data_IF_411700388226
#
_entry.id   IF_411700388226
#
_cell.length_a   1.000
_cell.length_b   1.000
_cell.length_c   1.000
_cell.angle_alpha   90.00
_cell.angle_beta   90.00
_cell.angle_gamma   90.00
#
_symmetry.space_group_name_H-M   'P 1'
#
loop_
_entity.id
_entity.type
_entity.pdbx_description
1 polymer ?
#
# COMPACT_ATOMS: atom_id res chain seq x y z
N UNK A 1 19.17 -31.89 -10.42
CA UNK A 1 20.65 -31.11 -10.83
C UNK A 1 21.16 -30.53 -9.33
N UNK A 2 21.12 -31.30 -8.50
CA UNK A 2 21.08 -30.62 -6.38
C UNK A 2 22.42 -29.29 -6.68
N UNK A 3 22.41 -28.03 -6.79
CA UNK A 3 23.10 -26.88 -5.88
C UNK A 3 22.79 -26.44 -4.93
N UNK A 4 23.70 -26.82 -3.59
CA UNK A 4 23.15 -25.92 -2.39
C UNK A 4 23.73 -25.18 -2.06
N UNK A 5 23.53 -23.92 -2.17
CA UNK A 5 23.12 -22.45 -1.91
C UNK A 5 23.39 -22.47 -0.15
N UNK A 6 24.10 -22.34 0.24
CA UNK A 6 24.48 -22.01 1.58
C UNK A 6 23.22 -21.60 2.44
N UNK A 7 22.68 -23.15 3.25
CA UNK A 7 21.25 -23.10 4.15
C UNK A 7 21.12 -22.80 5.35
N UNK A 8 22.38 -22.87 5.73
CA UNK A 8 22.89 -22.25 7.28
C UNK A 8 23.20 -20.58 7.62
N UNK A 9 23.38 -20.00 7.00
CA UNK A 9 23.41 -18.60 7.14
C UNK A 9 22.06 -17.88 6.95
N UNK A 10 21.10 -18.61 5.94
CA UNK A 10 19.73 -18.23 5.86
C UNK A 10 18.83 -18.63 7.00
N UNK A 11 18.89 -19.67 7.76
CA UNK A 11 18.61 -20.41 8.81
C UNK A 11 18.72 -18.91 9.94
N UNK A 12 19.69 -18.84 10.42
CA UNK A 12 20.17 -17.68 11.80
C UNK A 12 19.28 -15.91 10.87
N UNK A 13 19.71 -15.63 9.68
CA UNK A 13 19.10 -14.91 9.36
C UNK A 13 17.32 -14.71 9.64
N UNK A 14 16.74 -15.57 9.06
CA UNK A 14 15.12 -16.24 9.43
C UNK A 14 15.07 -16.35 11.10
N UNK A 15 15.74 -17.12 11.92
CA UNK A 15 15.61 -16.77 13.27
C UNK A 15 15.47 -15.53 13.58
N UNK A 16 16.45 -14.67 13.37
CA UNK A 16 17.03 -13.43 13.64
C UNK A 16 15.36 -12.48 13.47
N UNK A 17 14.93 -12.90 12.11
CA UNK A 17 13.74 -12.33 11.52
C UNK A 17 12.68 -12.50 12.49
N UNK A 18 12.51 -13.93 12.80
CA UNK A 18 11.05 -14.51 13.55
C UNK A 18 11.33 -13.79 15.30
N UNK A 19 12.28 -13.40 15.70
CA UNK A 19 12.73 -13.06 17.16
C UNK A 19 11.97 -11.68 17.01
N UNK A 20 12.44 -10.72 15.63
CA UNK A 20 12.30 -9.25 15.81
C UNK A 20 11.16 -9.34 15.27
N UNK A 21 10.16 -10.27 14.88
CA UNK A 21 8.56 -10.01 14.18
C UNK A 21 7.54 -10.21 15.69
N UNK A 22 8.34 -10.53 16.41
CA UNK A 22 7.19 -11.38 18.03
C UNK A 22 6.76 -9.85 18.72
N UNK A 23 5.88 -9.12 17.86
CA UNK A 23 5.47 -8.08 18.37
C UNK A 23 4.59 -7.01 17.78
N UNK A 24 3.21 -7.58 17.51
CA UNK A 24 2.28 -6.55 16.42
C UNK A 24 1.55 -7.83 16.19
N UNK A 25 -0.17 -7.73 16.08
CA UNK A 25 -0.84 -8.45 16.17
C UNK A 25 -1.35 -8.17 14.66
N UNK A 26 -1.67 -9.29 13.62
CA UNK A 26 -2.03 -9.05 12.20
C UNK A 26 -3.28 -9.98 12.26
N UNK A 27 -4.46 -8.62 11.90
CA UNK A 27 -5.68 -8.85 11.44
C UNK A 27 -5.98 -9.52 10.41
N UNK A 28 -6.55 -10.54 9.95
CA UNK A 28 -5.86 -11.03 8.60
C UNK A 28 -7.55 -10.95 8.08
N UNK A 29 -7.48 -10.00 6.83
CA UNK A 29 -9.11 -10.45 5.98
C UNK A 29 -9.14 -11.67 5.44
N UNK A 30 -10.28 -12.65 5.52
CA UNK A 30 -10.66 -13.42 4.44
C UNK A 30 -11.71 -12.89 3.54
N UNK A 31 -11.63 -12.70 2.67
CA UNK A 31 -12.99 -12.83 1.50
C UNK A 31 -13.41 -14.17 1.14
N UNK A 32 -14.19 -14.74 1.31
CA UNK A 32 -14.75 -16.16 0.95
C UNK A 32 -15.95 -16.96 1.44
N UNK A 33 -17.24 -16.48 0.98
CA UNK A 33 -18.44 -17.29 1.27
C UNK A 33 -19.13 -17.05 2.13
N UNK A 34 -19.95 -16.12 2.48
CA UNK A 34 -20.78 -16.17 3.75
C UNK A 34 -22.42 -16.55 2.97
N UNK A 35 -22.56 -18.01 3.06
CA UNK A 35 -23.44 -18.76 3.70
C UNK A 35 -24.22 -18.12 4.83
N UNK A 36 -25.16 -18.06 5.25
CA UNK A 36 -26.10 -17.38 5.82
C UNK A 36 -25.98 -18.30 7.31
N UNK A 37 -25.52 -17.11 8.50
CA UNK A 37 -25.90 -17.15 10.39
C UNK A 37 -24.74 -17.17 10.83
N UNK A 38 -24.11 -16.18 10.83
CA UNK A 38 -23.43 -15.94 12.61
C UNK A 38 -23.87 -15.32 14.15
N UNK A 39 -24.78 -14.61 13.77
CA UNK A 39 -25.49 -13.81 14.65
C UNK A 39 -26.21 -14.40 15.57
N UNK A 40 -26.83 -16.10 15.51
CA UNK A 40 -26.67 -16.43 16.51
C UNK A 40 -25.82 -17.64 17.08
N UNK A 41 -24.45 -17.46 16.90
CA UNK A 41 -23.63 -18.42 17.45
C UNK A 41 -23.01 -17.25 18.60
N UNK A 42 -22.51 -16.15 18.29
CA UNK A 42 -21.68 -15.29 18.79
C UNK A 42 -22.92 -14.92 20.22
N UNK A 43 -23.61 -14.72 20.46
CA UNK A 43 -24.54 -14.36 21.39
C UNK A 43 -24.86 -15.51 22.19
N UNK A 44 -24.44 -17.09 21.66
CA UNK A 44 -24.66 -17.90 22.72
C UNK A 44 -23.89 -18.45 23.34
N UNK A 45 -22.45 -18.10 22.73
CA UNK A 45 -20.96 -17.94 22.90
C UNK A 45 -21.07 -17.07 24.31
N UNK A 46 -21.06 -16.27 24.16
CA UNK A 46 -20.93 -14.95 25.18
C UNK A 46 -22.13 -15.18 26.35
N UNK A 47 -23.03 -15.81 26.05
CA UNK A 47 -24.26 -16.33 26.97
C UNK A 47 -23.58 -17.66 27.66
N UNK A 48 -22.69 -18.44 26.97
CA UNK A 48 -22.43 -19.63 27.56
C UNK A 48 -21.18 -19.34 28.03
N UNK A 49 -20.53 -18.44 27.96
CA UNK A 49 -18.80 -18.19 28.71
C UNK A 49 -19.33 -17.28 30.35
N UNK A 50 -21.00 -16.58 29.98
CA UNK A 50 -20.91 -15.64 30.99
C UNK A 50 -21.74 -16.24 32.28
N UNK A 51 -22.69 -17.79 31.63
CA UNK A 51 -23.22 -18.48 32.85
C UNK A 51 -22.52 -19.99 33.60
N UNK A 52 -21.19 -19.64 32.24
CA UNK A 52 -19.78 -20.71 33.20
C UNK A 52 -19.14 -19.76 34.31
N UNK A 53 -18.77 -19.12 33.78
CA UNK A 53 -17.90 -17.13 34.55
C UNK A 53 -18.76 -17.50 36.01
N UNK A 54 -20.30 -17.34 35.97
CA UNK A 54 -20.97 -17.18 36.73
C UNK A 54 -21.43 -18.66 37.79
N UNK A 55 -21.59 -19.14 37.17
CA UNK A 55 -21.19 -20.79 37.98
C UNK A 55 -19.89 -20.95 38.74
N UNK A 56 -18.94 -20.44 38.15
CA UNK A 56 -17.50 -20.80 38.52
C UNK A 56 -17.52 -19.50 39.79
N UNK A 57 -18.42 -19.11 39.93
CA UNK A 57 -18.30 -17.98 41.71
C UNK A 57 -18.64 -18.63 42.66
N UNK A 58 -20.11 -19.65 42.51
CA UNK A 58 -20.59 -20.11 43.17
C UNK A 58 -19.82 -21.75 43.92
N UNK A 59 -18.51 -21.96 43.43
CA UNK A 59 -17.92 -22.89 44.08
C UNK A 59 -17.60 -22.82 45.87
N UNK A 60 -18.83 -23.54 46.75
CA UNK A 60 -18.69 -24.05 48.02
C UNK A 60 -17.22 -24.90 48.10
N UNK A 61 -16.62 -24.99 49.13
CA UNK A 61 -15.75 -26.01 49.59
C UNK A 61 -15.22 -25.58 51.18
N UNK A 62 -15.18 -27.03 52.21
CA UNK A 62 -15.75 -26.74 53.14
C UNK A 62 -14.42 -27.40 53.82
N UNK A 63 -14.01 -26.87 55.47
CA UNK A 63 -13.90 -27.33 56.90
C UNK A 63 -12.66 -26.64 57.15
N UNK A 64 -12.91 -25.75 58.43
CA UNK A 64 -12.26 -26.11 59.97
C UNK A 64 -11.72 -25.08 60.64
N UNK A 65 -12.19 -24.33 61.06
CA UNK A 65 -12.07 -23.45 62.52
C UNK A 65 -11.48 -21.97 61.75
N UNK A 66 -11.42 -21.51 60.69
CA UNK A 66 -10.68 -20.32 59.91
C UNK A 66 -12.35 -19.65 59.54
N UNK A 67 -13.25 -20.72 59.36
CA UNK A 67 -14.32 -20.36 59.15
C UNK A 67 -15.31 -19.11 59.48
N UNK A 68 -14.59 -18.48 60.69
CA UNK A 68 -15.64 -17.11 61.13
C UNK A 68 -15.24 -15.66 60.25
N UNK A 69 -13.76 -15.51 59.47
CA UNK A 69 -12.67 -15.09 59.06
C UNK A 69 -12.97 -14.45 57.55
N UNK A 70 -12.90 -16.27 57.53
CA UNK A 70 -13.41 -16.57 55.44
C UNK A 70 -14.60 -15.88 55.23
N UNK A 71 -15.65 -16.27 56.11
CA UNK A 71 -17.27 -16.17 56.00
C UNK A 71 -17.62 -15.10 56.09
N UNK A 72 -17.17 -14.16 56.56
CA UNK A 72 -17.35 -12.90 56.78
C UNK A 72 -16.41 -12.12 55.63
N UNK A 73 -15.40 -12.07 55.47
CA UNK A 73 -14.25 -11.62 53.81
C UNK A 73 -15.28 -12.36 53.05
N UNK A 74 -16.01 -13.13 52.81
CA UNK A 74 -16.63 -13.94 51.56
C UNK A 74 -18.11 -13.33 51.43
N UNK A 75 -18.84 -12.81 52.96
CA UNK A 75 -19.82 -11.87 52.79
C UNK A 75 -19.17 -10.46 52.25
N UNK A 76 -18.53 -10.28 53.04
CA UNK A 76 -17.98 -8.85 52.69
C UNK A 76 -17.75 -8.42 50.85
N UNK A 77 -16.90 -9.71 50.81
CA UNK A 77 -17.14 -10.05 48.87
C UNK A 77 -17.57 -9.89 48.04
N UNK A 78 -18.53 -10.80 48.63
CA UNK A 78 -20.09 -10.83 47.90
C UNK A 78 -21.19 -9.50 48.04
N UNK A 79 -20.96 -8.61 48.93
CA UNK A 79 -21.36 -7.13 49.06
C UNK A 79 -21.07 -6.27 48.39
N UNK A 80 -19.52 -6.68 47.93
CA UNK A 80 -18.52 -5.78 46.64
C UNK A 80 -19.21 -5.95 45.46
N UNK A 81 -18.56 -7.17 45.32
CA UNK A 81 -19.11 -7.96 43.98
C UNK A 81 -20.67 -7.16 43.41
N UNK A 82 -21.71 -7.45 44.62
CA UNK A 82 -22.35 -7.10 43.79
C UNK A 82 -23.20 -5.25 43.62
N UNK A 83 -21.85 -4.68 44.80
CA UNK A 83 -22.21 -3.00 44.49
C UNK A 83 -21.58 -2.56 43.60
N UNK A 84 -19.76 -3.06 43.33
CA UNK A 84 -19.29 -2.13 42.62
C UNK A 84 -19.08 -3.45 41.38
N UNK A 85 -18.63 -4.40 41.54
CA UNK A 85 -18.17 -5.00 39.93
C UNK A 85 -19.21 -5.94 39.35
N UNK A 86 -20.52 -5.86 39.75
CA UNK A 86 -21.79 -6.41 38.91
C UNK A 86 -22.31 -4.94 38.08
N UNK A 87 -22.28 -4.09 38.81
CA UNK A 87 -22.91 -2.80 37.91
C UNK A 87 -21.73 -2.02 36.92
N UNK A 88 -20.50 -2.31 37.73
CA UNK A 88 -19.57 -1.92 36.30
C UNK A 88 -19.53 -2.39 34.85
N UNK A 89 -19.52 -4.06 35.49
CA UNK A 89 -19.59 -4.94 34.16
C UNK A 89 -20.91 -4.65 33.44
N UNK A 90 -22.06 -4.58 33.72
CA UNK A 90 -23.04 -4.45 33.35
C UNK A 90 -22.89 -2.96 32.58
N UNK A 91 -22.36 -2.19 33.10
CA UNK A 91 -21.60 -0.73 32.24
C UNK A 91 -21.14 -1.15 31.56
N UNK A 92 -20.07 -1.80 31.65
CA UNK A 92 -18.87 -2.21 30.29
C UNK A 92 -19.70 -3.04 28.86
N UNK A 93 -21.03 -3.71 29.50
CA UNK A 93 -21.40 -4.51 28.24
C UNK A 93 -22.48 -4.02 27.64
N UNK A 94 -23.20 -2.72 28.65
CA UNK A 94 -24.30 -1.80 27.51
C UNK A 94 -23.09 -0.90 26.47
N UNK A 95 -21.93 -0.23 27.14
CA UNK A 95 -21.29 0.18 26.59
C UNK A 95 -20.95 -0.59 25.11
N UNK A 96 -20.55 -1.57 25.26
CA UNK A 96 -20.37 -2.26 24.11
C UNK A 96 -21.46 -3.17 22.87
N UNK A 97 -22.59 -2.90 23.62
CA UNK A 97 -23.76 -3.77 22.78
C UNK A 97 -24.45 -1.95 22.52
N UNK A 98 -24.13 -0.87 22.90
CA UNK A 98 -24.41 0.35 22.59
C UNK A 98 -23.17 0.80 20.58
N UNK A 99 -21.88 0.29 21.05
CA UNK A 99 -21.37 0.50 19.61
C UNK A 99 -21.10 -0.83 18.89
N UNK A 100 -21.72 -1.64 19.17
CA UNK A 100 -22.17 -2.83 18.32
C UNK A 100 -23.40 -2.21 17.58
N UNK A 101 -24.71 -1.77 18.49
CA UNK A 101 -25.82 -1.00 17.53
C UNK A 101 -25.19 -0.06 16.78
N UNK A 102 -24.68 1.00 17.00
CA UNK A 102 -24.33 2.41 16.32
C UNK A 102 -23.76 2.03 15.37
N UNK A 103 -22.53 0.91 14.97
CA UNK A 103 -21.91 0.07 13.95
C UNK A 103 -22.51 -0.86 13.40
N UNK A 104 -23.51 -1.57 13.50
CA UNK A 104 -24.70 -1.98 12.42
C UNK A 104 -25.38 -0.82 11.87
N UNK A 105 -25.90 -0.17 12.57
CA UNK A 105 -26.40 1.14 11.94
C UNK A 105 -25.90 1.43 11.05
N UNK A 106 -24.64 2.17 11.05
CA UNK A 106 -23.50 2.26 9.96
C UNK A 106 -23.58 1.72 8.54
N UNK A 107 -23.11 0.31 9.05
CA UNK A 107 -22.97 -0.52 8.07
C UNK A 107 -24.05 -0.28 7.10
N UNK A 108 -25.89 -0.50 8.00
CA UNK A 108 -26.73 -1.24 6.76
C UNK A 108 -27.08 0.29 6.15
N UNK A 109 -26.73 1.92 6.89
CA UNK A 109 -26.41 2.68 6.45
C UNK A 109 -26.29 3.06 5.11
N UNK A 110 -24.53 2.67 4.83
CA UNK A 110 -24.14 2.60 3.81
C UNK A 110 -24.38 1.42 2.90
N UNK A 111 -24.95 0.31 3.55
CA UNK A 111 -25.51 -0.80 2.25
C UNK A 111 -26.66 -0.42 1.54
N UNK A 112 -27.82 0.49 2.09
CA UNK A 112 -28.61 1.03 1.90
C UNK A 112 -28.37 2.05 0.91
N UNK A 113 -27.62 3.25 0.97
CA UNK A 113 -26.68 3.42 0.10
C UNK A 113 -26.44 2.97 -1.80
N UNK A 114 -25.74 1.95 -0.87
CA UNK A 114 -24.67 1.39 -2.46
C UNK A 114 -25.87 0.61 -3.00
N UNK A 115 -26.73 -0.21 -2.12
CA UNK A 115 -27.67 -0.71 -3.02
C UNK A 115 -28.80 0.63 -4.03
N UNK A 116 -29.12 1.58 -3.34
CA UNK A 116 -29.95 2.65 -3.71
C UNK A 116 -28.56 3.36 -5.09
N UNK A 117 -27.72 3.47 -4.65
CA UNK A 117 -26.90 4.19 -6.24
C UNK A 117 -26.26 2.82 -7.12
N UNK A 118 -26.78 1.67 -6.60
CA UNK A 118 -26.43 0.45 -7.36
C UNK A 118 -27.86 0.71 -8.43
N UNK A 119 -28.86 0.08 -8.17
CA UNK A 119 -30.58 -0.14 -8.30
C UNK A 119 -30.74 1.40 -9.46
N UNK A 120 -30.37 2.20 -8.66
CA UNK A 120 -30.72 3.86 -9.76
C UNK A 120 -29.68 4.33 -10.61
N UNK A 121 -28.63 3.38 -11.00
CA UNK A 121 -27.29 3.64 -11.90
C UNK A 121 -27.00 4.86 -11.70
N UNK A 122 -27.36 5.48 -10.68
CA UNK A 122 -26.56 7.00 -10.55
C UNK A 122 -25.38 6.71 -10.44
N UNK A 123 -24.25 7.76 -11.51
CA UNK A 123 -22.91 7.82 -11.62
C UNK A 123 -22.61 9.30 -10.80
N UNK A 124 -21.35 9.44 -10.26
CA UNK A 124 -20.98 10.56 -9.67
C UNK A 124 -21.26 11.24 -10.81
N UNK A 125 -21.94 12.48 -10.45
CA UNK A 125 -22.02 13.49 -11.29
C UNK A 125 -20.62 14.23 -11.66
N UNK A 126 -20.40 14.97 -12.94
CA UNK A 126 -19.09 15.17 -13.00
C UNK A 126 -19.26 16.77 -12.96
N UNK A 127 -19.15 17.14 -11.65
CA UNK A 127 -19.21 18.09 -11.05
C UNK A 127 -17.85 18.72 -11.14
N UNK A 128 -16.91 18.06 -11.70
CA UNK A 128 -15.52 19.03 -12.28
C UNK A 128 -15.52 19.44 -13.52
N UNK A 129 -14.63 20.23 -14.40
CA UNK A 129 -14.59 20.72 -15.37
C UNK A 129 -13.06 20.59 -16.18
N UNK A 130 -12.78 19.45 -16.42
CA UNK A 130 -11.53 19.12 -16.92
C UNK A 130 -11.60 19.78 -19.00
N UNK A 131 -11.12 20.98 -19.03
CA UNK A 131 -10.17 21.09 -20.39
C UNK A 131 -8.70 20.79 -21.03
N UNK A 132 -8.44 20.52 -21.62
CA UNK A 132 -7.24 20.65 -21.95
C UNK A 132 -6.41 22.23 -21.65
N UNK A 133 -5.76 22.39 -21.54
CA UNK A 133 -4.59 23.76 -21.27
C UNK A 133 -4.40 23.34 -23.13
N UNK A 134 -4.49 25.07 -23.49
CA UNK A 134 -4.37 25.04 -25.33
C UNK A 134 -3.15 26.22 -24.79
N UNK A 135 -2.17 25.80 -25.93
CA UNK A 135 -1.15 26.69 -26.09
C UNK A 135 -1.04 27.97 -27.29
N UNK A 136 -1.63 29.11 -26.31
CA UNK A 136 -1.86 30.02 -27.13
C UNK A 136 -0.30 30.76 -27.73
N UNK A 137 -0.78 30.65 -29.13
CA UNK A 137 0.57 31.10 -29.63
C UNK A 137 0.77 32.51 -29.23
N UNK A 138 0.04 33.27 -29.16
CA UNK A 138 0.69 34.74 -28.74
C UNK A 138 1.16 34.75 -27.08
N UNK A 139 0.86 34.36 -26.29
CA UNK A 139 1.03 33.75 -24.96
C UNK A 139 2.55 32.88 -24.43
N UNK A 140 2.47 32.48 -25.56
CA UNK A 140 3.61 31.00 -25.43
C UNK A 140 3.44 30.00 -23.91
N UNK A 141 4.42 29.98 -23.69
CA UNK A 141 4.50 29.41 -21.86
C UNK A 141 4.16 30.45 -20.99
N UNK A 142 3.51 31.35 -21.22
CA UNK A 142 3.18 32.44 -20.15
C UNK A 142 1.80 31.68 -19.47
N UNK A 143 1.25 31.24 -20.68
CA UNK A 143 -0.29 30.73 -20.09
C UNK A 143 -0.24 29.50 -18.80
N UNK A 144 0.85 29.20 -19.00
CA UNK A 144 1.45 27.97 -18.05
C UNK A 144 1.64 28.50 -16.88
N UNK A 145 0.71 27.98 -16.01
CA UNK A 145 1.02 27.94 -14.09
C UNK A 145 2.13 27.51 -13.91
N UNK A 146 3.33 28.18 -13.03
CA UNK A 146 4.33 27.53 -12.48
C UNK A 146 4.21 26.56 -11.29
N UNK A 147 4.90 25.47 -11.65
CA UNK A 147 4.48 24.44 -10.79
C UNK A 147 5.72 23.47 -10.26
N UNK A 148 5.51 23.84 -8.83
CA UNK A 148 6.84 23.48 -8.32
C UNK A 148 6.72 21.96 -8.06
N UNK A 149 7.47 20.60 -8.36
CA UNK A 149 7.62 19.56 -7.91
C UNK A 149 8.68 19.28 -6.89
N UNK A 150 7.94 18.75 -5.53
CA UNK A 150 8.57 18.47 -4.16
C UNK A 150 9.01 16.62 -4.13
N UNK A 151 9.96 16.60 -3.82
CA UNK A 151 10.35 15.29 -3.48
C UNK A 151 11.28 15.00 -2.29
N UNK A 152 10.42 14.85 -1.59
CA UNK A 152 10.88 14.42 -0.18
C UNK A 152 11.83 13.00 -0.14
N UNK A 153 13.02 12.97 0.00
CA UNK A 153 14.19 11.59 0.23
C UNK A 153 14.31 11.45 1.68
N UNK A 154 14.62 10.09 1.75
CA UNK A 154 15.24 9.78 3.60
C UNK A 154 15.65 8.51 2.97
N UNK A 155 17.29 8.32 2.90
CA UNK A 155 18.35 7.22 3.03
C UNK A 155 17.25 5.81 1.68
N UNK A 156 16.81 6.81 0.44
CA UNK A 156 16.17 5.47 -0.20
C UNK A 156 17.36 5.85 -1.81
N UNK A 157 18.47 4.75 -1.79
CA UNK A 157 19.32 4.83 -2.28
C UNK A 157 18.98 3.83 -3.81
N UNK A 158 17.71 3.07 -3.99
CA UNK A 158 17.48 2.12 -5.20
C UNK A 158 17.04 2.75 -6.07
N UNK A 159 15.87 3.93 -5.27
CA UNK A 159 14.71 4.29 -6.24
C UNK A 159 14.76 6.16 -6.57
N UNK A 160 15.76 6.85 -5.97
CA UNK A 160 16.25 8.13 -6.23
C UNK A 160 16.12 8.52 -7.63
N UNK A 161 17.39 7.52 -8.32
CA UNK A 161 17.45 7.76 -9.59
C UNK A 161 16.61 8.04 -10.84
N UNK A 162 15.61 6.81 -10.10
CA UNK A 162 14.40 6.93 -11.16
C UNK A 162 13.45 7.58 -10.85
N UNK A 163 13.24 7.96 -9.61
CA UNK A 163 12.27 8.89 -9.32
C UNK A 163 12.47 10.50 -9.43
N UNK A 164 13.46 11.01 -9.24
CA UNK A 164 14.35 12.41 -10.16
C UNK A 164 13.92 12.30 -11.25
N UNK A 165 14.69 11.16 -11.97
CA UNK A 165 14.56 11.29 -13.19
C UNK A 165 13.17 10.89 -14.48
N UNK A 166 12.25 10.52 -13.64
CA UNK A 166 10.80 10.24 -13.72
C UNK A 166 10.42 12.16 -13.52
N UNK A 167 10.17 12.68 -12.93
CA UNK A 167 10.24 14.29 -12.04
C UNK A 167 10.81 15.50 -13.44
N UNK A 168 12.03 15.15 -13.53
CA UNK A 168 12.80 15.83 -14.41
C UNK A 168 12.15 15.56 -16.22
N UNK A 169 11.61 14.47 -16.01
CA UNK A 169 10.86 14.22 -17.86
C UNK A 169 9.47 14.54 -17.64
N UNK A 170 8.65 15.56 -16.39
CA UNK A 170 7.49 15.75 -16.49
C UNK A 170 7.31 16.74 -17.27
N UNK A 171 6.60 16.55 -18.91
CA UNK A 171 6.14 17.25 -20.20
C UNK A 171 5.53 18.64 -19.03
N UNK A 172 6.56 19.60 -19.16
CA UNK A 172 5.95 21.08 -18.73
C UNK A 172 6.85 22.04 -19.57
N UNK A 173 6.50 23.59 -19.68
CA UNK A 173 7.36 24.41 -20.52
C UNK A 173 8.23 24.67 -19.46
N UNK A 174 9.98 23.99 -19.48
CA UNK A 174 11.04 24.24 -18.63
C UNK A 174 11.57 25.53 -17.82
N UNK A 175 10.50 26.58 -18.12
CA UNK A 175 10.65 27.98 -17.32
C UNK A 175 9.13 28.43 -16.41
N UNK A 176 8.59 27.30 -16.24
CA UNK A 176 7.50 27.35 -15.23
C UNK A 176 7.19 25.90 -14.65
N UNK A 177 8.12 25.00 -14.66
CA UNK A 177 8.13 24.16 -13.64
C UNK A 177 9.94 24.22 -13.10
N UNK A 178 9.55 24.20 -11.56
CA UNK A 178 11.07 23.74 -10.80
C UNK A 178 10.88 22.50 -9.91
N UNK A 179 11.70 21.68 -9.83
CA UNK A 179 11.72 20.18 -9.46
C UNK A 179 12.83 20.96 -7.88
N UNK A 180 12.10 20.37 -7.41
CA UNK A 180 12.93 21.09 -5.44
C UNK A 180 13.00 19.17 -4.64
N UNK A 181 14.42 19.11 -4.55
CA UNK A 181 14.59 17.51 -4.02
C UNK A 181 15.09 17.84 -3.08
N UNK A 182 14.09 17.11 -1.56
CA UNK A 182 14.40 17.70 -0.42
C UNK A 182 14.72 16.00 0.43
N UNK A 183 16.27 16.25 0.75
CA UNK A 183 16.79 15.07 1.63
C UNK A 183 16.98 15.11 2.90
N UNK A 184 16.26 14.23 3.93
CA UNK A 184 16.92 14.39 5.26
C UNK A 184 17.14 12.80 5.97
N UNK A 185 18.37 12.47 4.45
CA UNK A 185 18.76 11.16 4.51
C UNK A 185 19.62 11.52 5.89
N UNK A 186 20.02 10.45 6.46
CA UNK A 186 21.68 10.16 7.05
C UNK A 186 22.63 9.69 6.71
N UNK A 187 22.75 8.98 5.57
CA UNK A 187 23.54 7.91 5.25
C UNK A 187 24.16 9.03 4.23
N UNK A 188 25.65 9.15 4.33
CA UNK A 188 25.91 10.46 3.48
C UNK A 188 26.47 10.02 1.70
N UNK A 189 26.50 8.43 1.61
CA UNK A 189 26.18 7.87 0.60
C UNK A 189 24.93 8.00 0.02
N UNK A 190 23.81 7.82 0.58
CA UNK A 190 23.03 8.06 0.20
C UNK A 190 22.62 9.62 -0.53
N UNK A 191 22.95 10.59 0.31
CA UNK A 191 23.28 11.82 0.13
C UNK A 191 24.09 12.39 -0.76
N UNK A 192 25.18 11.81 -1.42
CA UNK A 192 25.73 12.26 -2.14
C UNK A 192 25.42 11.65 -3.71
N UNK A 193 24.37 10.13 -3.71
CA UNK A 193 24.37 10.21 -4.83
C UNK A 193 22.88 11.17 -5.47
N UNK A 194 21.98 11.41 -4.34
CA UNK A 194 20.76 12.28 -4.70
C UNK A 194 21.74 13.47 -5.52
N UNK A 195 22.64 14.32 -4.15
CA UNK A 195 22.91 15.09 -5.34
C UNK A 195 23.23 15.23 -6.53
N UNK A 196 24.41 14.10 -6.93
CA UNK A 196 24.91 13.64 -8.16
C UNK A 196 24.01 13.71 -9.00
N UNK A 197 23.07 13.15 -8.93
CA UNK A 197 21.67 12.95 -9.82
C UNK A 197 21.31 14.38 -9.79
N UNK A 198 20.87 15.15 -9.19
CA UNK A 198 20.16 16.43 -9.10
C UNK A 198 21.41 17.50 -9.89
N UNK A 199 22.54 17.31 -10.02
CA UNK A 199 23.64 18.28 -10.43
C UNK A 199 23.77 17.34 -12.02
N UNK A 200 23.65 16.40 -12.26
CA UNK A 200 23.71 15.76 -13.65
C UNK A 200 22.18 16.42 -14.73
N UNK A 201 21.14 16.03 -13.97
CA UNK A 201 19.75 16.90 -14.78
C UNK A 201 20.25 18.72 -14.60
N UNK A 202 20.70 19.29 -13.14
CA UNK A 202 21.18 20.81 -14.00
C UNK A 202 21.90 21.02 -14.89
N UNK A 203 22.81 20.44 -14.82
CA UNK A 203 24.00 20.45 -16.46
C UNK A 203 23.30 20.52 -17.18
N UNK A 204 21.87 19.66 -17.62
CA UNK A 204 21.08 19.38 -18.89
C UNK A 204 20.22 20.76 -19.04
N UNK A 205 20.26 21.54 -17.76
CA UNK A 205 19.24 22.71 -18.05
C UNK A 205 18.13 22.48 -17.25
N UNK A 206 17.65 21.42 -16.85
CA UNK A 206 16.38 21.22 -15.77
C UNK A 206 16.50 21.67 -14.91
N UNK A 207 16.02 22.80 -14.65
CA UNK A 207 15.67 23.83 -13.45
C UNK A 207 15.05 22.90 -12.04
N UNK A 208 16.16 22.18 -11.66
CA UNK A 208 16.29 21.27 -10.35
C UNK A 208 16.94 22.03 -9.04
N UNK A 209 16.56 22.00 -7.88
CA UNK A 209 16.84 22.53 -6.46
C UNK A 209 17.24 21.00 -5.81
N UNK A 210 18.25 20.74 -5.00
CA UNK A 210 18.92 20.41 -3.82
C UNK A 210 18.83 20.66 -2.90
N UNK A 211 18.27 19.99 -2.06
CA UNK A 211 17.82 20.98 -0.39
C UNK A 211 18.08 20.01 0.68
N UNK A 212 19.02 20.18 1.91
CA UNK A 212 19.07 19.73 2.91
C UNK A 212 18.82 20.35 4.13
N UNK A 213 17.84 19.81 5.39
CA UNK A 213 18.25 20.93 6.53
C UNK A 213 19.08 20.08 7.80
N UNK A 214 19.02 20.87 8.69
CA UNK A 214 20.03 20.23 9.62
C UNK A 214 19.42 19.84 10.85
N UNK A 215 17.98 19.58 11.14
CA UNK A 215 17.00 19.12 11.76
C UNK A 215 15.65 17.91 11.01
N UNK A 216 15.70 17.06 11.56
CA UNK A 216 14.29 16.16 11.19
C UNK A 216 13.23 16.21 11.83
N UNK A 217 13.03 17.61 12.51
CA UNK A 217 11.82 17.93 12.81
C UNK A 217 10.52 17.62 12.26
N UNK A 218 9.45 16.79 12.49
CA UNK A 218 8.05 16.97 12.00
C UNK A 218 8.46 16.05 10.63
N UNK A 219 9.57 15.40 10.61
CA UNK A 219 9.87 14.29 9.52
C UNK A 219 9.36 14.92 8.26
N UNK A 220 8.69 13.96 7.33
CA UNK A 220 8.40 14.28 6.18
C UNK A 220 7.37 15.61 5.74
N UNK A 221 6.36 16.19 6.78
CA UNK A 221 5.64 17.14 6.65
C UNK A 221 6.87 18.15 7.08
N UNK A 222 8.05 18.12 7.70
CA UNK A 222 8.39 19.20 8.26
C UNK A 222 9.83 19.28 7.24
N UNK A 223 10.40 18.48 6.61
CA UNK A 223 11.16 18.34 5.06
C UNK A 223 9.91 19.53 4.10
N UNK A 224 8.88 19.13 3.86
CA UNK A 224 8.18 19.44 3.11
C UNK A 224 7.73 21.32 3.53
N UNK A 225 7.44 21.24 4.80
CA UNK A 225 7.46 22.75 5.50
C UNK A 225 8.54 23.47 5.04
N UNK A 226 9.96 23.06 5.31
CA UNK A 226 10.90 23.72 4.96
C UNK A 226 11.27 24.28 3.84
N UNK A 227 11.10 23.50 2.62
CA UNK A 227 10.88 23.36 1.51
C UNK A 227 10.39 24.91 0.60
N UNK A 228 9.11 24.75 1.29
CA UNK A 228 8.17 25.78 0.80
C UNK A 228 8.80 27.52 1.46
N UNK A 229 9.73 27.21 2.60
CA UNK A 229 10.37 28.64 2.54
C UNK A 229 11.35 29.44 1.85
N UNK A 230 11.52 28.33 0.95
CA UNK A 230 12.99 29.07 0.03
C UNK A 230 12.10 29.87 -0.91
N UNK A 231 12.77 31.17 -1.73
CA UNK A 231 12.26 32.49 -2.16
C UNK A 231 11.62 32.31 -3.54
N UNK A 232 12.26 31.18 -3.82
CA UNK A 232 11.49 30.56 -5.31
C UNK A 232 10.11 29.91 -5.23
N UNK A 233 9.90 29.41 -4.13
CA UNK A 233 8.55 28.65 -4.05
C UNK A 233 7.55 29.75 -4.21
N UNK A 234 7.67 31.05 -3.37
CA UNK A 234 6.91 32.19 -3.68
C UNK A 234 6.28 32.10 -4.97
N UNK A 235 6.64 32.22 -6.06
CA UNK A 235 6.73 32.09 -7.04
C UNK A 235 5.76 31.45 -8.11
N UNK A 236 5.44 30.18 -7.57
CA UNK A 236 4.88 28.82 -7.94
C UNK A 236 3.60 28.74 -7.44
N UNK A 237 2.47 28.91 -8.46
CA UNK A 237 0.96 28.61 -8.73
C UNK A 237 0.34 27.64 -7.72
N UNK A 238 1.02 26.47 -8.18
CA UNK A 238 0.99 24.53 -7.72
C UNK A 238 1.61 24.35 -7.21
N UNK A 239 1.30 23.37 -6.39
CA UNK A 239 2.45 22.40 -5.76
C UNK A 239 1.72 20.93 -6.21
N UNK A 240 2.87 19.88 -7.01
CA UNK A 240 2.89 18.69 -6.90
C UNK A 240 4.22 17.90 -5.72
N UNK A 241 3.34 16.93 -5.14
CA UNK A 241 3.92 16.04 -4.21
C UNK A 241 4.59 14.86 -4.85
N UNK A 242 5.53 14.23 -4.35
CA UNK A 242 6.06 13.34 -5.11
C UNK A 242 6.51 12.15 -4.02
N UNK A 243 6.35 11.25 -4.07
CA UNK A 243 7.30 10.10 -2.83
C UNK A 243 8.42 9.58 -3.62
N UNK A 244 9.82 9.11 -2.56
CA UNK A 244 10.48 8.53 -3.18
C UNK A 244 10.83 7.70 -4.24
N UNK A 245 9.61 6.81 -4.54
CA UNK A 245 9.74 6.03 -5.18
C UNK A 245 8.32 6.05 -6.06
N UNK A 246 8.04 7.08 -6.30
CA UNK A 246 6.81 7.51 -7.20
C UNK A 246 7.95 7.81 -8.65
N UNK A 247 7.53 7.44 -9.87
CA UNK A 247 7.33 8.09 -11.19
C UNK A 247 6.21 8.36 -12.06
N UNK A 248 6.20 9.66 -11.72
CA UNK A 248 5.15 9.94 -12.75
C UNK A 248 5.47 10.19 -13.95
N UNK A 249 3.77 9.85 -14.78
CA UNK A 249 4.03 9.65 -16.41
C UNK A 249 4.48 11.52 -16.85
N UNK A 250 5.20 11.53 -18.31
CA UNK A 250 5.49 12.73 -18.65
C UNK A 250 4.23 13.88 -18.39
N UNK A 251 3.05 13.05 -19.04
CA UNK A 251 1.88 13.90 -19.14
C UNK A 251 1.04 14.41 -17.99
N UNK A 252 1.40 13.88 -16.32
CA UNK A 252 0.83 14.31 -15.23
C UNK A 252 0.24 15.81 -14.68
N UNK A 253 1.22 16.43 -15.32
CA UNK A 253 0.72 17.82 -14.72
C UNK A 253 -0.19 18.55 -15.63
N UNK A 254 0.02 18.02 -17.28
CA UNK A 254 -1.38 17.96 -18.50
C UNK A 254 -2.48 17.81 -18.13
N UNK A 255 -2.95 16.10 -17.01
CA UNK A 255 -4.07 15.91 -16.42
C UNK A 255 -4.45 16.47 -15.54
N UNK A 256 -3.76 17.11 -14.86
CA UNK A 256 -3.96 17.18 -12.90
C UNK A 256 -4.35 18.66 -13.27
N UNK A 257 -3.24 19.77 -13.48
CA UNK A 257 -3.12 21.15 -13.49
C UNK A 257 -4.74 21.88 -14.23
N UNK A 258 -5.30 21.28 -14.84
CA UNK A 258 -6.76 21.76 -15.46
C UNK A 258 -7.68 22.49 -14.42
N UNK A 259 -7.51 20.46 -13.86
CA UNK A 259 -8.72 20.80 -12.67
C UNK A 259 -8.40 21.78 -11.54
N UNK A 260 -7.51 22.61 -11.50
CA UNK A 260 -7.23 23.22 -10.42
C UNK A 260 -7.47 24.65 -11.27
N UNK A 261 -7.53 24.72 -12.38
CA UNK A 261 -7.73 25.98 -13.20
C UNK A 261 -9.45 26.38 -13.54
N UNK A 262 -9.59 25.45 -13.54
CA UNK A 262 -11.29 25.63 -14.66
C UNK A 262 -11.79 25.33 -12.57
N UNK A 263 -11.35 24.97 -11.80
CA UNK A 263 -12.33 24.64 -10.88
C UNK A 263 -11.70 25.51 -9.44
N UNK A 264 -12.38 26.82 -9.60
CA UNK A 264 -11.40 28.03 -8.26
C UNK A 264 -11.61 27.46 -6.86
N UNK A 265 -12.80 26.73 -6.50
CA UNK A 265 -13.33 25.82 -4.89
C UNK A 265 -12.10 24.40 -5.40
N UNK A 266 -11.72 23.99 -6.10
CA UNK A 266 -10.89 22.68 -6.06
C UNK A 266 -9.22 23.43 -5.28
N UNK A 267 -9.07 22.94 -4.16
CA UNK A 267 -7.44 22.52 -3.63
C UNK A 267 -6.68 21.69 -4.09
N UNK A 268 -7.67 20.30 -4.10
CA UNK A 268 -6.57 19.42 -4.22
C UNK A 268 -6.81 18.11 -5.52
N UNK A 269 -5.83 17.62 -6.07
CA UNK A 269 -6.35 16.65 -6.73
C UNK A 269 -5.51 15.92 -6.70
N UNK A 270 -6.24 14.64 -6.55
CA UNK A 270 -5.70 13.18 -6.16
C UNK A 270 -5.30 12.20 -7.59
N UNK A 271 -4.00 11.60 -7.61
CA UNK A 271 -3.76 10.88 -8.20
C UNK A 271 -3.60 9.36 -8.05
N UNK A 272 -4.76 8.74 -8.57
CA UNK A 272 -4.48 7.53 -8.43
C UNK A 272 -3.20 6.18 -8.64
N UNK A 273 -3.49 5.91 -7.40
CA UNK A 273 -1.79 4.76 -7.15
C UNK A 273 -1.71 3.48 -7.82
N UNK A 274 -1.21 3.79 -8.59
CA UNK A 274 -0.51 2.52 -9.38
C UNK A 274 1.03 1.61 -9.09
N UNK A 275 0.49 0.69 -8.95
CA UNK A 275 2.08 0.29 -8.41
C UNK A 275 2.89 -0.59 -9.42
N UNK A 276 3.78 -0.11 -10.27
CA UNK A 276 4.36 -0.45 -11.31
C UNK A 276 5.04 -1.87 -11.28
N UNK A 277 5.09 -2.59 -12.17
CA UNK A 277 5.50 -3.88 -12.66
C UNK A 277 7.25 -3.76 -13.16
N UNK A 278 8.25 -4.12 -12.81
CA UNK A 278 9.61 -3.84 -13.06
C UNK A 278 9.48 -4.58 -14.04
N UNK A 279 9.86 -4.43 -15.29
CA UNK A 279 10.02 -5.35 -16.82
C UNK A 279 11.01 -4.72 -17.11
N UNK A 280 12.31 -6.51 -16.81
CA UNK A 280 13.31 -6.19 -17.59
C UNK A 280 13.37 -6.82 -18.69
N UNK A 281 13.74 -6.50 -19.78
CA UNK A 281 14.33 -7.35 -20.90
C UNK A 281 15.44 -7.75 -21.40
N UNK A 282 15.72 -8.82 -21.30
CA UNK A 282 17.33 -9.50 -21.39
C UNK A 282 17.29 -10.43 -22.71
N UNK A 283 18.31 -9.67 -23.50
CA UNK A 283 18.39 -10.70 -25.18
C UNK A 283 19.89 -11.48 -24.65
N UNK A 284 20.09 -12.83 -25.19
CA UNK A 284 21.14 -13.07 -25.44
C UNK A 284 21.89 -13.24 -26.18
N UNK A 285 23.23 -13.37 -26.73
CA UNK A 285 23.83 -13.07 -27.67
C UNK A 285 23.80 -14.94 -28.57
N UNK A 286 23.56 -15.89 -27.39
CA UNK A 286 23.57 -17.21 -28.16
C UNK A 286 22.71 -17.77 -27.76
N UNK A 287 22.08 -19.27 -28.42
CA UNK A 287 21.14 -19.96 -27.85
C UNK A 287 21.72 -21.37 -27.05
N UNK A 288 22.97 -20.95 -26.63
CA UNK A 288 23.43 -22.41 -25.79
C UNK A 288 22.56 -22.63 -24.51
N UNK A 289 22.03 -23.93 -24.62
CA UNK A 289 21.02 -24.14 -23.18
C UNK A 289 19.95 -24.01 -23.75
N UNK A 290 19.24 -23.58 -24.73
CA UNK A 290 18.13 -23.28 -25.05
C UNK A 290 17.56 -22.37 -24.07
N UNK A 291 16.12 -23.01 -23.39
CA UNK A 291 15.15 -22.19 -22.04
C UNK A 291 15.71 -22.27 -21.29
N UNK A 292 16.50 -23.53 -20.61
CA UNK A 292 16.87 -23.33 -19.07
C UNK A 292 18.48 -22.55 -19.45
N UNK A 293 19.11 -22.65 -20.54
CA UNK A 293 20.03 -21.74 -20.88
C UNK A 293 19.61 -20.40 -20.95
N UNK A 294 18.62 -19.83 -21.33
CA UNK A 294 17.96 -18.58 -20.95
C UNK A 294 17.53 -18.18 -19.58
N UNK A 295 16.97 -18.75 -18.90
CA UNK A 295 17.00 -18.89 -17.95
C UNK A 295 17.90 -19.26 -16.56
N UNK A 296 19.07 -19.72 -17.32
CA UNK A 296 20.47 -19.81 -16.27
C UNK A 296 20.81 -18.54 -15.71
N UNK A 297 20.72 -17.70 -17.64
CA UNK A 297 21.43 -16.49 -17.49
C UNK A 297 20.95 -15.26 -16.69
N UNK A 298 19.09 -15.31 -16.88
CA UNK A 298 18.31 -14.30 -15.76
C UNK A 298 18.73 -14.42 -14.58
N UNK A 299 18.88 -15.84 -14.13
CA UNK A 299 18.96 -15.94 -12.82
C UNK A 299 20.84 -15.22 -12.15
N UNK A 300 21.22 -14.86 -12.63
CA UNK A 300 22.87 -14.22 -12.42
C UNK A 300 22.72 -12.52 -11.96
N UNK A 301 21.14 -12.54 -12.38
CA UNK A 301 21.29 -11.16 -11.73
C UNK A 301 20.94 -10.36 -10.91
N UNK A 302 21.54 -9.56 -10.00
CA UNK A 302 21.50 -9.28 -8.82
C UNK A 302 19.80 -9.11 -7.84
N UNK A 303 19.33 -8.64 -8.97
CA UNK A 303 17.66 -8.74 -8.61
C UNK A 303 16.74 -9.77 -8.25
N UNK A 304 17.26 -11.13 -9.10
CA UNK A 304 16.86 -12.42 -8.74
C UNK A 304 17.18 -12.82 -7.17
N UNK A 305 18.73 -12.65 -6.69
CA UNK A 305 18.47 -12.61 -5.51
C UNK A 305 18.06 -12.23 -4.53
N UNK A 306 17.27 -11.06 -4.45
CA UNK A 306 16.62 -10.54 -3.48
C UNK A 306 15.58 -11.07 -3.67
N UNK A 307 14.52 -11.87 -4.95
CA UNK A 307 13.49 -12.20 -5.09
C UNK A 307 13.47 -13.89 -3.48
N UNK A 308 12.09 -13.63 -3.23
CA UNK A 308 12.06 -14.82 -2.31
C UNK A 308 11.23 -16.09 -2.59
N UNK A 309 10.38 -16.16 -4.06
CA UNK A 309 9.90 -16.90 -4.96
C UNK A 309 10.14 -16.29 -6.58
N UNK A 310 10.05 -17.18 -7.39
CA UNK A 310 10.72 -17.17 -8.65
C UNK A 310 9.17 -17.75 -9.50
N UNK A 311 8.57 -17.43 -10.40
CA UNK A 311 7.68 -17.75 -10.92
C UNK A 311 8.67 -17.63 -12.86
N UNK A 312 8.34 -18.61 -12.90
CA UNK A 312 8.80 -18.87 -14.53
C UNK A 312 7.19 -19.39 -15.50
N UNK A 313 7.28 -18.69 -16.51
CA UNK A 313 5.77 -18.81 -17.58
C UNK A 313 6.76 -18.80 -18.78
N UNK A 314 6.34 -19.75 -19.55
CA UNK A 314 6.49 -19.87 -21.03
C UNK A 314 5.17 -19.01 -21.72
N UNK A 315 5.78 -18.31 -22.61
CA UNK A 315 5.64 -17.20 -23.57
C UNK A 315 4.42 -16.93 -23.77
N UNK A 316 3.72 -18.12 -23.73
CA UNK A 316 2.20 -18.64 -24.59
C UNK A 316 1.60 -19.09 -23.32
N UNK A 317 1.94 -18.77 -22.26
CA UNK A 317 1.63 -19.09 -20.89
C UNK A 317 0.57 -17.77 -20.48
N UNK A 318 -0.75 -17.67 -20.24
CA UNK A 318 -1.90 -16.65 -19.77
C UNK A 318 -1.91 -16.94 -17.87
N UNK A 319 -1.49 -16.57 -16.97
CA UNK A 319 -1.56 -16.98 -15.88
C UNK A 319 -2.74 -15.81 -15.78
N UNK A 320 -3.77 -16.52 -14.85
CA UNK A 320 -4.72 -15.79 -14.34
C UNK A 320 -4.69 -15.04 -13.05
N UNK A 321 -4.81 -13.64 -12.67
CA UNK A 321 -4.27 -12.62 -12.21
C UNK A 321 -4.43 -12.95 -10.93
N UNK A 322 -5.34 -14.66 -10.18
CA UNK A 322 -4.76 -15.26 -8.78
C UNK A 322 -3.45 -16.23 -8.81
N UNK A 323 -2.76 -16.37 -9.57
CA UNK A 323 -2.35 -17.25 -9.72
C UNK A 323 -1.10 -17.07 -8.87
N UNK A 324 -0.59 -16.36 -8.79
CA UNK A 324 0.56 -16.25 -7.38
C UNK A 324 -0.02 -16.54 -6.12
N UNK A 325 -1.12 -15.81 -5.75
CA UNK A 325 -2.10 -15.82 -4.77
C UNK A 325 -2.73 -17.20 -4.47
N UNK A 326 -2.74 -18.40 -5.58
CA UNK A 326 -3.20 -19.33 -5.18
C UNK A 326 -1.74 -20.67 -5.18
N UNK A 327 -1.02 -20.07 -5.95
CA UNK A 327 0.19 -20.82 -5.43
C UNK A 327 1.42 -20.98 -4.41
N UNK A 328 1.84 -19.46 -4.37
CA UNK A 328 3.35 -19.08 -3.14
C UNK A 328 2.36 -19.75 -2.05
N UNK A 329 1.25 -19.77 -1.01
CA UNK A 329 0.99 -20.50 0.16
C UNK A 329 1.38 -22.06 0.22
N UNK A 330 1.55 -22.11 -0.95
CA UNK A 330 1.76 -23.74 -1.07
C UNK A 330 3.34 -24.29 -0.55
N UNK A 331 4.14 -22.85 -0.91
CA UNK A 331 5.97 -22.93 -0.68
C UNK A 331 6.27 -22.27 0.94
N UNK A 332 5.09 -21.72 0.99
CA UNK A 332 5.32 -21.08 2.57
C UNK A 332 4.62 -22.21 3.36
N UNK A 333 4.07 -22.46 3.12
CA UNK A 333 3.15 -24.08 4.29
C UNK A 333 3.99 -25.17 4.24
N UNK A 334 4.89 -25.25 3.64
CA UNK A 334 5.45 -26.59 2.84
C UNK A 334 6.79 -26.24 2.28
N UNK A 335 7.80 -26.21 3.79
CA UNK A 335 9.58 -25.81 3.53
C UNK A 335 10.00 -27.20 2.75
N UNK A 336 9.54 -27.99 2.32
CA UNK A 336 10.03 -29.34 1.75
C UNK A 336 9.83 -29.06 0.11
N UNK A 337 8.47 -28.20 -0.02
CA UNK A 337 8.02 -28.31 -1.11
C UNK A 337 9.58 -27.44 -2.06
N UNK A 338 9.51 -27.74 -3.58
CA UNK A 338 10.68 -26.71 -3.81
C UNK A 338 10.18 -26.57 -5.56
N UNK A 339 8.83 -26.94 -5.63
CA UNK A 339 8.03 -26.70 -7.44
C UNK A 339 6.41 -26.86 -6.85
N UNK A 340 5.96 -25.73 -6.96
CA UNK A 340 4.81 -25.83 -7.51
C UNK A 340 4.13 -26.05 -9.07
N UNK A 341 3.18 -26.36 -9.90
CA UNK A 341 2.92 -27.00 -11.02
C UNK A 341 1.52 -26.57 -11.04
N UNK A 342 1.22 -25.20 -11.30
CA UNK A 342 -0.17 -24.89 -11.85
C UNK A 342 -0.92 -25.85 -12.99
N UNK A 343 -1.95 -25.45 -13.26
CA UNK A 343 -2.93 -26.44 -14.36
C UNK A 343 -2.30 -25.33 -15.51
N UNK A 344 -2.34 -25.99 -16.47
CA UNK A 344 -1.99 -25.35 -17.57
C UNK A 344 -3.49 -25.45 -18.89
N UNK A 345 -3.89 -24.36 -19.07
CA UNK A 345 -4.79 -24.17 -20.36
C UNK A 345 -3.98 -23.68 -21.67
N UNK A 346 -4.58 -24.72 -23.10
CA UNK A 346 -3.91 -23.69 -24.09
C UNK A 346 -5.10 -22.77 -24.31
N UNK A 347 -4.41 -21.51 -25.00
CA UNK A 347 -5.18 -20.25 -25.17
C UNK A 347 -5.09 -20.63 -26.82
N UNK A 348 -5.56 -21.29 -27.24
CA UNK A 348 -6.35 -21.57 -28.18
C UNK A 348 -7.90 -21.07 -28.31
N UNK A 349 -7.63 -19.68 -28.53
CA UNK A 349 -8.94 -18.94 -28.80
C UNK A 349 -8.97 -18.48 -29.88
N UNK A 350 -9.87 -19.26 -30.80
CA UNK A 350 -9.88 -19.34 -32.52
C UNK A 350 -9.93 -17.74 -32.80
N UNK A 351 -9.50 -17.61 -33.46
CA UNK A 351 -8.43 -16.66 -34.49
C UNK A 351 -9.68 -15.42 -35.24
N UNK A 352 -10.83 -15.73 -34.47
CA UNK A 352 -12.15 -15.26 -35.30
C UNK A 352 -12.59 -13.91 -34.82
N UNK A 353 -12.55 -13.57 -33.66
CA UNK A 353 -13.39 -12.59 -32.53
C UNK A 353 -12.07 -11.15 -32.92
N UNK A 354 -11.21 -10.84 -33.20
CA UNK A 354 -10.52 -9.45 -33.61
C UNK A 354 -11.27 -8.97 -34.61
N UNK A 355 -12.23 -9.46 -35.25
CA UNK A 355 -13.19 -8.27 -36.09
C UNK A 355 -14.04 -7.29 -35.09
N UNK A 356 -14.22 -7.32 -33.89
CA UNK A 356 -14.92 -6.32 -33.12
C UNK A 356 -14.35 -5.34 -32.38
N UNK A 357 -14.77 -4.13 -33.59
CA UNK A 357 -14.40 -2.72 -33.23
C UNK A 357 -14.45 -2.60 -31.93
N UNK A 358 -14.84 -2.66 -30.93
CA UNK A 358 -14.69 -2.56 -29.30
C UNK A 358 -13.87 -2.55 -28.84
N UNK A 359 -12.65 -3.26 -28.96
CA UNK A 359 -10.94 -3.57 -28.58
C UNK A 359 -10.34 -2.74 -29.06
N UNK A 360 -10.31 -2.17 -29.88
CA UNK A 360 -9.09 -1.02 -30.40
C UNK A 360 -8.88 0.26 -29.59
N UNK A 361 -9.38 0.55 -28.60
CA UNK A 361 -9.03 1.84 -27.72
C UNK A 361 -8.07 1.05 -26.10
N UNK A 362 -7.58 0.00 -26.43
CA UNK A 362 -6.93 -0.36 -24.98
C UNK A 362 -5.26 -0.55 -25.07
N UNK A 363 -4.80 -0.36 -26.48
CA UNK A 363 -3.14 -0.67 -26.34
C UNK A 363 -3.12 0.34 -27.63
N UNK A 364 -2.26 1.85 -26.79
CA UNK A 364 -1.70 2.31 -27.66
C UNK A 364 -0.70 3.27 -26.66
N UNK A 365 0.76 2.69 -27.48
CA UNK A 365 2.09 2.58 -26.52
C UNK A 365 2.08 2.65 -25.55
#
# INVERSE_FOLDING_TARGET
MKIPVDSQDKRERQRQRQRNRGKLPFVGSRTGDCSMSPLTSFHRIAHDTFSSFLLSLDGSFLLGSEDVVNTRISLWWEQARAIVVVPFFKFLVALCLIMSVMYFVEVMYMGIVVAYVKLFKRKPEKVYIWEAMENDAECGSKSFPMVLVQIPMYNEKEVCEQSIAAACRISWPSNRIIIQVLDDSTDPASKELVRRECERWSRQGVNITFEIRDNRNGYKAGALREGMKHSYVKQCDYIAIFDADFQPEPDFLHRTVPFLIHNPKLALVQGRWEFGVNITFEIRDNRNGYKAGALREGMKHSYVKQCDYIAIFDADFQPEPDFLHRTVPFLIHNPKLALVQGRWEFGNIPYIELKNPRIRNTISY
#
